data_IF_124226244909
#
_entry.id   IF_124226244909
#
_cell.length_a   1.000
_cell.length_b   1.000
_cell.length_c   1.000
_cell.angle_alpha   90.00
_cell.angle_beta   90.00
_cell.angle_gamma   90.00
#
_symmetry.space_group_name_H-M   'P 1'
#
loop_
_entity.id
_entity.type
_entity.pdbx_description
1 polymer ?
#
# COMPACT_ATOMS: atom_id res chain seq x y z
N UNK A 1 21.41 -14.97 3.87
CA UNK A 1 20.47 -13.82 3.94
C UNK A 1 19.50 -13.91 2.86
N UNK A 2 18.22 -13.39 3.71
CA UNK A 2 17.27 -13.18 2.25
C UNK A 2 17.43 -12.15 1.60
N UNK A 3 17.75 -12.19 0.65
CA UNK A 3 17.78 -10.84 -0.43
C UNK A 3 16.94 -9.89 0.21
N UNK A 4 16.97 -8.45 0.73
CA UNK A 4 16.25 -7.47 0.74
C UNK A 4 15.54 -6.98 -0.76
N UNK A 5 14.61 -6.83 -0.74
CA UNK A 5 13.83 -6.43 -2.12
C UNK A 5 14.39 -4.83 -2.35
N UNK A 6 15.03 -4.25 -3.34
CA UNK A 6 15.52 -3.29 -3.80
C UNK A 6 14.37 -2.07 -3.76
N UNK A 7 14.90 -0.67 -2.35
CA UNK A 7 13.91 -0.21 -1.74
C UNK A 7 12.95 1.09 -2.71
N UNK A 8 13.11 0.08 -4.11
CA UNK A 8 12.00 0.66 -5.06
C UNK A 8 10.74 0.12 -5.23
N UNK A 9 10.06 -1.13 -5.10
CA UNK A 9 9.59 -1.67 -4.84
C UNK A 9 7.76 -1.38 -4.27
N UNK A 10 8.01 -1.12 -3.10
CA UNK A 10 7.14 -0.88 -1.95
C UNK A 10 6.39 0.83 -2.94
N UNK A 11 7.27 1.64 -3.34
CA UNK A 11 6.87 2.84 -4.30
C UNK A 11 5.53 2.52 -5.35
N UNK A 12 6.38 1.66 -6.07
CA UNK A 12 5.58 1.27 -7.32
C UNK A 12 4.71 0.17 -6.80
N UNK A 13 4.32 -0.23 -6.11
CA UNK A 13 3.26 -0.88 -5.38
C UNK A 13 2.22 0.28 -4.75
N UNK A 14 2.40 0.85 -4.56
CA UNK A 14 1.59 2.16 -3.45
C UNK A 14 1.05 3.06 -4.99
N UNK A 15 1.75 3.28 -6.21
CA UNK A 15 1.48 3.93 -7.78
C UNK A 15 0.93 3.26 -7.74
N UNK A 16 0.75 1.68 -7.57
CA UNK A 16 -0.15 0.63 -8.94
C UNK A 16 -1.42 0.88 -8.03
N UNK A 17 -0.92 0.94 -6.49
CA UNK A 17 -3.02 0.50 -5.88
C UNK A 17 -3.18 2.36 -5.90
N UNK A 18 -3.14 3.63 -6.20
CA UNK A 18 -3.71 4.13 -6.20
C UNK A 18 -4.94 4.90 -7.25
N UNK A 19 -4.56 4.29 -8.37
CA UNK A 19 -5.84 3.77 -9.37
C UNK A 19 -6.70 2.83 -9.28
N UNK A 20 -6.57 2.10 -8.66
CA UNK A 20 -7.15 0.89 -8.27
C UNK A 20 -7.94 1.10 -7.04
N UNK A 21 -7.84 1.74 -6.05
CA UNK A 21 -8.22 2.39 -4.92
C UNK A 21 -9.09 3.53 -5.32
N UNK A 22 -8.73 4.34 -6.38
CA UNK A 22 -9.64 5.71 -6.86
C UNK A 22 -10.68 5.26 -7.86
N UNK A 23 -10.69 3.73 -8.30
CA UNK A 23 -12.05 2.97 -9.24
C UNK A 23 -12.64 2.28 -8.45
N UNK A 24 -12.59 2.42 -7.04
CA UNK A 24 -13.25 1.43 -6.36
C UNK A 24 -12.91 -0.41 -7.00
N UNK A 25 -11.59 -0.55 -7.60
CA UNK A 25 -11.77 -1.56 -8.42
C UNK A 25 -10.87 -2.98 -6.81
N UNK A 26 -11.75 -3.56 -6.82
CA UNK A 26 -11.38 -5.19 -6.33
C UNK A 26 -9.87 -5.52 -6.12
N UNK A 27 -9.30 -5.23 -6.88
CA UNK A 27 -8.22 -5.76 -7.62
C UNK A 27 -7.04 -4.77 -6.89
N UNK A 28 -7.57 -3.82 -6.23
CA UNK A 28 -6.69 -3.68 -5.34
C UNK A 28 -6.32 -4.43 -4.24
N UNK A 29 -7.37 -5.22 -3.26
CA UNK A 29 -7.56 -5.83 -2.53
C UNK A 29 -5.82 -7.38 -2.93
N UNK A 30 -6.05 -7.81 -3.77
CA UNK A 30 -5.22 -8.87 -4.52
C UNK A 30 -4.42 -8.10 -4.61
N UNK A 31 -3.77 -6.66 -5.01
CA UNK A 31 -2.37 -6.26 -5.14
C UNK A 31 -1.63 -6.08 -4.39
N UNK A 32 -2.32 -5.48 -3.14
CA UNK A 32 -2.56 -5.15 -1.28
C UNK A 32 -1.70 -6.82 -0.81
N UNK A 33 -2.43 -7.63 -1.24
CA UNK A 33 -2.01 -9.27 -0.11
C UNK A 33 -0.87 -9.46 -0.60
N UNK A 34 -0.93 -9.49 -2.43
CA UNK A 34 0.45 -9.98 -2.92
C UNK A 34 1.45 -9.49 -2.39
N UNK A 35 1.17 -8.17 -2.04
CA UNK A 35 2.86 -7.20 -1.44
C UNK A 35 2.37 -6.81 0.29
N UNK A 36 1.59 -7.26 0.86
CA UNK A 36 1.43 -6.82 1.87
C UNK A 36 2.93 -7.26 3.06
N UNK A 37 3.37 -8.30 3.34
CA UNK A 37 4.70 -8.75 3.91
C UNK A 37 5.50 -7.56 3.06
N UNK A 38 6.22 -7.05 2.37
CA UNK A 38 6.79 -5.87 1.72
C UNK A 38 6.09 -4.69 2.13
N UNK A 39 4.90 -4.17 2.47
CA UNK A 39 4.52 -3.01 2.58
C UNK A 39 4.45 -2.79 4.34
N UNK A 40 4.32 -3.55 4.56
CA UNK A 40 4.63 -3.81 6.20
C UNK A 40 6.04 -3.68 7.22
N UNK A 41 6.62 -4.33 5.78
CA UNK A 41 8.36 -3.66 6.42
C UNK A 41 8.53 -3.09 6.46
N UNK A 42 7.76 -1.98 5.62
CA UNK A 42 8.25 -0.80 5.15
C UNK A 42 8.04 0.60 6.02
N UNK A 43 6.15 0.54 6.12
CA UNK A 43 5.52 0.99 6.22
C UNK A 43 4.62 0.94 7.98
N UNK A 44 5.09 -0.43 8.25
CA UNK A 44 4.80 -0.82 9.56
C UNK A 44 2.50 -0.82 9.53
N UNK A 45 2.86 0.33 10.83
CA UNK A 45 1.66 0.48 11.10
C UNK A 45 0.33 1.06 10.19
N UNK A 46 1.28 2.04 8.83
CA UNK A 46 0.42 2.37 7.50
C UNK A 46 0.07 1.26 6.93
N UNK A 47 0.57 0.50 6.51
CA UNK A 47 0.31 -0.89 5.89
C UNK A 47 -0.76 -1.64 6.30
N UNK A 48 -0.76 -1.97 7.95
CA UNK A 48 -1.74 -2.30 8.56
C UNK A 48 -2.90 -1.72 8.15
N UNK A 49 -3.13 -0.05 8.22
CA UNK A 49 -4.56 0.64 8.37
C UNK A 49 -5.25 0.39 6.91
N UNK A 50 -4.07 0.45 6.08
CA UNK A 50 -4.49 0.04 4.88
C UNK A 50 -5.25 -1.21 4.04
N UNK A 51 -4.20 -2.13 4.73
CA UNK A 51 -5.24 -3.44 4.70
C UNK A 51 -6.46 -3.87 5.38
N UNK A 52 -6.17 -2.97 6.45
CA UNK A 52 -8.12 -3.23 7.22
C UNK A 52 -9.01 -2.26 6.30
N UNK A 53 -8.80 -1.19 5.78
CA UNK A 53 -9.67 -0.23 4.98
C UNK A 53 -10.33 -0.98 3.77
N UNK A 54 -8.88 -1.91 3.31
CA UNK A 54 -9.37 -2.60 2.07
C UNK A 54 -10.19 -3.65 1.86
N UNK A 55 -10.02 -4.55 3.08
CA UNK A 55 -10.88 -5.27 3.34
C UNK A 55 -11.84 -5.02 3.84
N UNK A 56 -12.35 -3.56 4.21
CA UNK A 56 -13.67 -3.22 4.40
C UNK A 56 -14.09 -2.68 2.98
N UNK A 57 -13.90 -2.53 2.51
CA UNK A 57 -14.55 -2.27 0.54
C UNK A 57 -13.88 -0.89 1.24
N UNK A 58 -13.13 -0.10 1.99
CA UNK A 58 -13.29 1.68 2.57
C UNK A 58 -12.10 1.96 1.45
N UNK A 59 -12.34 2.01 0.03
CA UNK A 59 -11.77 2.62 -0.70
C UNK A 59 -11.14 3.90 -0.82
N UNK A 60 -12.15 4.65 -0.36
CA UNK A 60 -11.50 6.53 0.05
C UNK A 60 -10.74 6.38 0.76
N UNK A 61 -10.84 5.74 2.06
CA UNK A 61 -10.04 5.32 3.37
C UNK A 61 -8.86 5.00 3.23
N UNK A 62 -8.51 4.36 2.36
CA UNK A 62 -7.73 3.46 2.09
C UNK A 62 -6.68 4.20 1.18
N UNK A 63 -7.73 5.52 0.25
CA UNK A 63 -6.74 5.90 -0.74
C UNK A 63 -5.98 6.75 -0.01
N UNK A 64 -6.36 8.14 0.98
CA UNK A 64 -6.10 9.08 1.92
C UNK A 64 -4.88 8.02 3.05
N UNK A 65 -5.01 7.16 3.28
CA UNK A 65 -3.76 6.30 3.98
C UNK A 65 -2.74 6.18 3.46
N UNK A 66 -2.72 5.63 2.01
CA UNK A 66 -2.05 5.36 0.80
C UNK A 66 -1.01 6.33 0.25
N UNK A 67 -1.67 8.33 0.23
CA UNK A 67 -1.37 9.53 0.19
C UNK A 67 -0.70 9.58 1.39
N UNK A 68 -0.36 9.45 1.72
CA UNK A 68 -0.41 9.23 3.25
C UNK A 68 0.69 8.76 3.53
N UNK A 69 1.39 7.60 3.54
CA UNK A 69 2.16 6.75 3.41
C UNK A 69 2.93 7.38 2.31
N UNK A 70 2.72 7.81 1.15
CA UNK A 70 3.62 8.11 0.51
C UNK A 70 4.74 9.33 0.09
N UNK A 71 3.40 10.13 0.85
CA UNK A 71 3.98 11.66 1.27
C UNK A 71 5.53 11.59 2.51
N UNK A 72 4.88 10.42 2.84
CA UNK A 72 5.77 10.17 4.77
C UNK A 72 6.81 9.73 4.27
N UNK A 73 6.63 9.00 3.03
CA UNK A 73 8.34 7.77 2.45
C UNK A 73 9.24 8.76 1.82
N UNK A 74 8.87 10.14 0.92
CA UNK A 74 9.53 10.92 -0.04
C UNK A 74 10.46 11.63 1.02
N UNK A 75 10.71 11.50 2.55
CA UNK A 75 11.28 12.81 3.23
C UNK A 75 12.30 11.82 3.65
N UNK A 76 13.38 11.22 3.37
CA UNK A 76 14.37 10.74 3.42
C UNK A 76 15.46 11.00 2.60
#
# INVERSE_FOLDING_TARGET
MPDLPANGDEVAVLARLEPLLACDDTAAGDLFEANRVLLLARFGSGAMKLGGQIADFDYPAALATLREMMERGETS
#
